data_IF_429219396788
#
_entry.id   IF_429219396788
#
_cell.length_a   1.000
_cell.length_b   1.000
_cell.length_c   1.000
_cell.angle_alpha   90.00
_cell.angle_beta   90.00
_cell.angle_gamma   90.00
#
_symmetry.space_group_name_H-M   'P 1'
#
loop_
_entity.id
_entity.type
_entity.pdbx_description
1 polymer ?
#
# COMPACT_ATOMS: atom_id res chain seq x y z
N UNK A 1 0.34 -52.52 35.70
CA UNK A 1 0.47 -51.54 36.05
C UNK A 1 0.96 -50.67 34.63
N UNK A 2 -0.05 -49.66 34.17
CA UNK A 2 -0.07 -49.44 33.03
C UNK A 2 0.45 -48.09 33.20
N UNK A 3 1.41 -46.90 32.86
CA UNK A 3 2.08 -46.49 32.92
C UNK A 3 1.43 -45.41 31.63
N UNK A 4 0.10 -44.35 31.83
CA UNK A 4 -0.21 -43.15 31.57
C UNK A 4 0.84 -42.68 30.96
N UNK A 5 1.29 -42.22 29.57
CA UNK A 5 2.16 -41.08 28.97
C UNK A 5 1.13 -39.60 28.99
N UNK A 6 1.53 -38.96 29.18
CA UNK A 6 1.02 -37.52 29.24
C UNK A 6 1.64 -37.18 27.75
N UNK A 7 1.16 -37.14 26.94
CA UNK A 7 1.01 -35.77 25.82
C UNK A 7 1.38 -34.65 26.25
N UNK A 8 2.46 -34.36 26.09
CA UNK A 8 3.30 -32.65 26.20
C UNK A 8 2.95 -31.89 24.74
N UNK A 9 1.02 -31.85 25.18
CA UNK A 9 0.79 -30.55 23.86
C UNK A 9 1.45 -29.66 24.33
N UNK A 10 2.69 -29.22 23.87
CA UNK A 10 3.54 -27.57 23.62
C UNK A 10 2.75 -27.47 22.07
N UNK A 11 1.33 -26.44 22.82
CA UNK A 11 1.12 -25.50 21.75
C UNK A 11 2.09 -24.66 20.94
N UNK A 12 2.08 -24.76 19.53
CA UNK A 12 2.97 -24.32 18.51
C UNK A 12 2.14 -22.47 19.01
N UNK A 13 2.96 -21.51 19.46
CA UNK A 13 2.83 -20.57 19.23
C UNK A 13 2.44 -19.87 17.76
N UNK A 14 1.29 -19.77 16.99
CA UNK A 14 1.57 -19.15 15.77
C UNK A 14 2.36 -18.24 15.36
N UNK A 15 3.11 -18.14 14.54
CA UNK A 15 3.82 -16.73 14.09
C UNK A 15 3.12 -16.28 13.30
N UNK A 16 2.25 -14.43 13.90
CA UNK A 16 1.86 -13.68 13.04
C UNK A 16 2.81 -12.98 12.28
N UNK A 17 2.39 -13.05 11.02
CA UNK A 17 2.66 -12.19 9.57
C UNK A 17 2.57 -10.95 9.80
N UNK A 18 3.55 -10.15 8.91
CA UNK A 18 4.04 -8.39 8.91
C UNK A 18 4.04 -7.80 8.18
N UNK A 19 2.93 -6.91 7.69
CA UNK A 19 2.76 -5.78 6.58
C UNK A 19 3.27 -4.36 7.09
N UNK A 20 3.63 -3.84 5.80
CA UNK A 20 3.59 -2.26 6.17
C UNK A 20 2.75 -1.91 4.67
N UNK A 21 2.32 -0.95 5.44
CA UNK A 21 1.33 0.11 4.65
C UNK A 21 1.62 1.55 4.70
N UNK A 22 2.61 1.96 3.30
CA UNK A 22 3.40 3.28 3.56
C UNK A 22 1.50 4.00 2.57
N UNK A 23 2.02 5.32 3.30
CA UNK A 23 0.66 6.32 2.73
C UNK A 23 -0.63 6.47 3.43
N UNK A 24 -0.68 6.09 4.39
CA UNK A 24 -2.04 5.96 5.32
C UNK A 24 -2.21 7.49 5.97
N UNK A 25 -3.47 7.74 5.48
CA UNK A 25 -4.36 9.18 5.78
C UNK A 25 -4.99 8.79 6.74
N UNK A 26 -6.48 9.34 5.92
CA UNK A 26 -8.09 9.50 6.15
C UNK A 26 -8.74 8.16 7.28
N UNK A 27 -9.35 8.24 8.08
CA UNK A 27 -9.60 6.38 8.07
C UNK A 27 -10.41 5.64 7.26
N UNK A 28 -11.81 6.90 6.29
CA UNK A 28 -12.32 6.13 5.17
C UNK A 28 -11.39 6.77 4.09
N UNK A 29 -10.34 5.95 4.34
CA UNK A 29 -9.23 6.04 3.20
C UNK A 29 -8.46 4.92 2.52
N UNK A 30 -8.24 4.56 1.38
CA UNK A 30 -7.56 3.83 0.77
C UNK A 30 -6.70 3.08 1.37
N UNK A 31 -5.68 3.56 2.33
CA UNK A 31 -4.48 3.07 2.98
C UNK A 31 -5.19 2.60 4.35
N UNK A 32 -6.13 2.95 5.52
CA UNK A 32 -6.89 2.28 6.25
C UNK A 32 -7.49 1.33 6.21
N UNK A 33 -8.24 0.83 4.70
CA UNK A 33 -9.01 -0.15 4.63
C UNK A 33 -7.94 -1.24 4.10
N UNK A 34 -6.46 -0.55 3.81
CA UNK A 34 -5.41 -2.07 3.70
C UNK A 34 -5.16 -2.56 4.56
N UNK A 35 -5.06 -2.02 5.58
CA UNK A 35 -4.26 -1.81 6.88
C UNK A 35 -5.42 -2.90 7.51
N UNK A 36 -6.61 -2.50 7.51
CA UNK A 36 -7.98 -2.92 8.23
C UNK A 36 -7.94 -4.51 7.28
N UNK A 37 -7.45 -4.67 6.30
CA UNK A 37 -7.78 -5.79 5.77
C UNK A 37 -6.66 -6.75 6.24
N UNK A 38 -5.48 -6.13 5.90
CA UNK A 38 -4.62 -7.24 6.25
C UNK A 38 -4.47 -7.80 8.17
N UNK A 39 -4.88 -6.79 8.42
CA UNK A 39 -5.18 -7.00 9.83
C UNK A 39 -6.29 -7.69 10.28
N UNK A 40 -7.71 -8.00 9.37
CA UNK A 40 -8.32 -8.85 9.27
C UNK A 40 -7.88 -10.44 9.27
N UNK A 41 -7.10 -10.53 8.21
CA UNK A 41 -6.04 -11.68 7.87
C UNK A 41 -5.18 -12.47 8.70
N UNK A 42 -5.22 -11.80 9.93
CA UNK A 42 -3.97 -12.15 11.01
C UNK A 42 -2.58 -11.80 10.87
N UNK A 43 -2.48 -10.38 9.99
CA UNK A 43 -1.10 -10.10 10.01
C UNK A 43 -1.15 -8.91 11.49
N UNK A 44 -0.15 -8.57 11.69
CA UNK A 44 0.49 -7.43 11.81
C UNK A 44 0.88 -6.07 11.47
N UNK A 45 0.37 -5.02 10.76
CA UNK A 45 0.29 -4.23 10.27
C UNK A 45 1.14 -2.76 10.57
N UNK A 46 2.06 -2.73 10.60
CA UNK A 46 2.93 -1.46 9.86
C UNK A 46 2.31 -0.35 9.45
N UNK A 47 1.38 0.70 10.16
CA UNK A 47 0.85 1.58 9.51
C UNK A 47 1.63 3.01 9.13
N UNK A 48 2.37 3.00 7.95
CA UNK A 48 3.18 4.64 7.76
C UNK A 48 2.94 5.66 6.86
N UNK A 49 2.72 6.70 7.83
CA UNK A 49 1.99 8.04 7.07
C UNK A 49 2.71 9.19 8.03
N UNK A 50 2.37 10.77 7.46
CA UNK A 50 2.71 11.85 7.48
C UNK A 50 2.26 12.37 8.77
N UNK A 51 1.07 12.09 9.15
CA UNK A 51 -0.15 12.51 10.20
C UNK A 51 0.07 11.78 11.44
N UNK A 52 0.83 12.19 12.51
CA UNK A 52 0.68 11.09 13.96
C UNK A 52 -0.60 10.99 14.67
N UNK A 53 -1.40 12.06 14.59
CA UNK A 53 -3.20 11.63 14.46
C UNK A 53 -3.97 10.69 13.67
N UNK A 54 -3.42 10.74 12.44
CA UNK A 54 -4.33 9.66 11.44
C UNK A 54 -3.95 8.54 11.77
N UNK A 55 -2.12 7.94 11.52
CA UNK A 55 -1.83 6.85 11.44
C UNK A 55 -2.45 5.94 12.78
N UNK A 56 -2.19 6.54 14.04
CA UNK A 56 -2.81 6.45 15.53
C UNK A 56 -4.36 6.08 15.43
N UNK A 57 -5.08 6.87 15.18
CA UNK A 57 -6.62 6.21 14.74
C UNK A 57 -6.77 5.22 14.49
N UNK A 58 -6.13 4.71 13.10
CA UNK A 58 -6.18 3.92 11.85
C UNK A 58 -6.15 2.81 13.09
N UNK A 59 -4.73 2.72 13.70
CA UNK A 59 -4.27 1.71 14.59
C UNK A 59 -4.77 1.54 15.50
N UNK A 60 -5.79 2.55 16.26
CA UNK A 60 -6.76 2.14 17.36
C UNK A 60 -7.62 1.80 17.15
N UNK A 61 -8.30 1.76 16.02
CA UNK A 61 -9.68 1.22 15.28
C UNK A 61 -9.34 -0.60 15.33
N UNK A 62 -8.21 -0.26 14.67
CA UNK A 62 -7.86 -2.02 14.42
C UNK A 62 -7.12 -2.79 15.49
N UNK A 63 -7.00 -2.26 16.55
CA UNK A 63 -6.49 -3.07 18.15
C UNK A 63 -7.79 -3.03 18.17
N UNK A 64 -8.99 -2.22 18.56
CA UNK A 64 -10.31 -2.25 18.94
C UNK A 64 -11.44 -3.20 18.43
N UNK A 65 -10.90 -3.46 17.11
CA UNK A 65 -11.35 -4.54 16.79
C UNK A 65 -10.52 -6.33 16.76
N UNK A 66 -9.74 -6.27 17.97
CA UNK A 66 -8.95 -7.32 17.76
C UNK A 66 -7.60 -7.61 17.22
N UNK A 67 -7.41 -6.75 16.44
CA UNK A 67 -6.52 -7.12 15.33
C UNK A 67 -4.87 -6.17 16.12
N UNK A 68 -3.98 -6.52 14.83
CA UNK A 68 -2.39 -5.83 15.96
C UNK A 68 -2.01 -5.02 15.04
N UNK A 69 -1.97 -3.86 15.08
CA UNK A 69 -1.01 -2.68 14.23
C UNK A 69 -0.10 -1.73 14.99
N UNK A 70 0.52 -1.38 14.85
CA UNK A 70 1.34 -0.64 15.00
C UNK A 70 1.31 1.06 14.03
N UNK A 71 1.71 2.13 14.57
CA UNK A 71 1.41 3.07 14.12
C UNK A 71 2.59 3.94 13.71
N UNK A 72 3.25 4.22 12.35
CA UNK A 72 4.79 4.83 12.35
C UNK A 72 4.75 6.13 11.40
N UNK A 73 5.01 7.44 12.25
CA UNK A 73 5.07 8.53 11.39
C UNK A 73 6.65 8.38 10.87
N UNK A 74 6.10 8.57 9.38
CA UNK A 74 7.35 8.55 8.58
C UNK A 74 6.96 9.96 7.44
N UNK A 75 7.56 10.07 6.45
CA UNK A 75 8.19 11.18 5.65
C UNK A 75 8.39 10.20 4.51
N UNK A 76 7.60 9.76 3.34
CA UNK A 76 8.62 8.60 2.44
C UNK A 76 9.57 9.75 1.39
N UNK A 77 9.41 10.80 1.40
CA UNK A 77 10.50 11.62 0.70
C UNK A 77 11.86 11.44 1.42
N UNK A 78 12.02 11.30 2.81
CA UNK A 78 13.55 11.15 3.25
C UNK A 78 13.81 9.73 3.46
N UNK A 79 14.85 9.65 2.82
CA UNK A 79 15.43 8.28 2.96
C UNK A 79 15.49 7.37 4.31
N UNK A 80 16.33 8.47 5.46
CA UNK A 80 16.49 7.52 7.01
C UNK A 80 15.12 7.58 6.97
N UNK A 81 13.74 8.14 7.25
CA UNK A 81 12.63 7.39 8.04
C UNK A 81 12.29 6.01 7.28
N UNK A 82 12.29 6.18 6.00
CA UNK A 82 12.44 4.69 5.31
C UNK A 82 12.95 3.88 6.09
N UNK A 83 14.25 4.10 5.42
CA UNK A 83 15.17 3.02 6.69
C UNK A 83 14.67 2.48 7.52
N UNK A 84 14.00 3.74 8.60
CA UNK A 84 13.77 3.34 9.82
C UNK A 84 12.52 2.44 9.47
N UNK A 85 11.59 2.57 9.18
CA UNK A 85 10.51 2.00 9.33
C UNK A 85 10.91 0.58 8.20
N UNK A 86 11.64 -0.30 8.04
CA UNK A 86 12.04 -1.15 7.28
C UNK A 86 13.03 -1.75 8.92
N UNK A 87 13.91 -1.39 9.59
CA UNK A 87 14.40 -1.10 10.25
C UNK A 87 13.39 -2.22 11.37
N UNK A 88 12.58 -1.35 11.75
CA UNK A 88 11.40 -1.89 12.83
C UNK A 88 10.10 -3.00 12.22
N UNK A 89 10.33 -3.20 10.50
CA UNK A 89 9.39 -3.95 9.94
C UNK A 89 10.21 -5.72 9.97
N UNK A 90 11.29 -5.64 9.94
CA UNK A 90 12.25 -6.85 9.76
C UNK A 90 12.87 -7.37 11.66
N UNK A 91 12.57 -6.28 11.99
CA UNK A 91 13.18 -6.52 13.62
C UNK A 91 12.78 -8.26 14.37
N UNK A 92 13.76 -8.42 13.96
CA UNK A 92 13.23 -10.08 15.40
C UNK A 92 12.36 -9.43 16.91
N UNK A 93 10.81 -10.13 16.31
CA UNK A 93 10.63 -9.91 17.33
C UNK A 93 9.21 -11.29 17.88
N UNK A 94 9.69 -11.41 19.23
CA UNK A 94 8.97 -12.44 19.95
C UNK A 94 7.49 -13.15 19.38
N UNK A 95 7.19 -14.09 18.54
CA UNK A 95 5.67 -14.34 17.71
C UNK A 95 5.67 -13.76 16.51
N UNK A 96 6.32 -13.04 16.47
CA UNK A 96 6.12 -12.19 14.53
C UNK A 96 7.21 -12.07 13.86
N UNK A 97 6.74 -12.55 12.49
CA UNK A 97 7.59 -12.43 11.18
C UNK A 97 8.39 -11.71 11.05
N UNK A 98 9.19 -11.06 10.15
CA UNK A 98 9.68 -10.32 9.40
C UNK A 98 8.38 -9.86 8.20
N UNK A 99 8.27 -8.65 8.23
CA UNK A 99 7.38 -8.26 6.51
C UNK A 99 7.80 -9.11 5.71
N UNK A 100 6.46 -9.52 5.16
CA UNK A 100 6.62 -10.28 3.85
C UNK A 100 5.18 -9.55 2.88
N UNK A 101 4.63 -8.30 3.36
CA UNK A 101 3.54 -8.17 2.62
C UNK A 101 3.83 -6.24 2.54
N UNK A 102 4.44 -5.48 1.65
CA UNK A 102 4.78 -3.94 1.20
C UNK A 102 3.48 -3.19 0.48
N UNK A 103 2.89 -2.30 0.63
CA UNK A 103 2.32 -1.38 -0.49
C UNK A 103 2.69 -0.31 0.16
N UNK A 104 2.99 0.25 -1.03
CA UNK A 104 3.06 1.78 -1.30
C UNK A 104 1.93 2.30 -1.86
N UNK A 105 1.34 2.80 -1.01
CA UNK A 105 -0.04 3.70 -1.45
C UNK A 105 0.04 5.66 -1.55
N UNK A 106 1.09 6.00 -1.41
CA UNK A 106 1.60 7.45 -0.80
C UNK A 106 1.65 8.16 -2.12
N UNK A 107 0.93 9.30 -1.87
CA UNK A 107 0.27 10.27 -3.25
C UNK A 107 -0.86 10.96 -3.04
N UNK A 108 -0.93 12.20 -4.06
CA UNK A 108 -2.11 13.01 -3.91
C UNK A 108 -2.37 13.38 -5.11
N UNK A 109 -3.47 14.07 -5.70
CA UNK A 109 -3.59 14.53 -7.18
C UNK A 109 -4.03 16.19 -6.70
N UNK A 110 -3.69 17.12 -7.34
CA UNK A 110 -4.63 17.98 -7.81
C UNK A 110 -4.28 19.01 -8.63
N UNK A 111 -5.68 19.32 -9.43
CA UNK A 111 -5.75 20.31 -11.11
C UNK A 111 -4.83 21.29 -10.83
N UNK A 112 -4.16 21.66 -11.64
CA UNK A 112 -3.33 22.70 -11.54
C UNK A 112 -2.98 22.96 -13.54
N UNK A 113 -3.26 23.82 -14.38
CA UNK A 113 -3.18 24.86 -15.42
C UNK A 113 -1.63 24.60 -15.76
N UNK A 114 -1.05 23.63 -16.75
CA UNK A 114 0.14 23.39 -16.95
C UNK A 114 1.36 25.14 -16.93
N UNK A 115 0.50 25.83 -17.46
CA UNK A 115 1.47 27.26 -17.42
C UNK A 115 1.31 27.69 -16.03
N UNK A 116 0.62 27.57 -15.19
CA UNK A 116 0.41 27.87 -14.08
C UNK A 116 0.96 27.01 -12.89
N UNK A 117 1.38 26.17 -12.94
CA UNK A 117 2.01 24.67 -12.76
C UNK A 117 3.51 25.35 -12.29
N UNK A 118 3.62 26.04 -10.67
CA UNK A 118 5.05 25.78 -10.08
C UNK A 118 5.99 24.60 -9.92
N UNK A 119 7.20 24.88 -10.58
CA UNK A 119 8.48 24.12 -10.29
C UNK A 119 8.64 23.41 -9.29
N UNK A 120 8.23 24.05 -8.11
CA UNK A 120 8.52 23.42 -6.63
C UNK A 120 7.45 22.47 -6.46
N UNK A 121 5.85 22.78 -6.89
CA UNK A 121 4.92 21.89 -6.48
C UNK A 121 4.89 20.38 -7.82
N UNK A 122 5.60 21.16 -8.95
CA UNK A 122 5.80 19.34 -9.90
C UNK A 122 6.60 18.86 -9.00
N UNK A 123 7.96 19.39 -9.23
CA UNK A 123 8.95 18.12 -7.60
C UNK A 123 8.25 18.15 -6.84
N UNK A 124 7.27 18.53 -5.70
CA UNK A 124 7.11 17.53 -4.95
C UNK A 124 6.00 16.76 -4.91
N UNK A 125 5.37 17.37 -5.84
CA UNK A 125 4.37 15.62 -6.71
C UNK A 125 4.98 14.39 -6.70
N UNK A 126 6.46 14.88 -7.61
CA UNK A 126 7.08 13.71 -7.88
C UNK A 126 7.68 13.11 -6.73
N UNK A 127 8.21 13.81 -6.25
CA UNK A 127 9.12 12.97 -4.82
C UNK A 127 8.10 12.80 -3.87
N UNK A 128 6.80 12.37 -3.73
CA UNK A 128 6.14 11.81 -3.22
C UNK A 128 5.73 10.99 -3.64
N UNK A 129 5.27 10.80 -4.99
CA UNK A 129 4.58 10.09 -5.81
C UNK A 129 5.64 8.87 -6.26
N UNK A 130 6.73 9.43 -6.69
CA UNK A 130 7.52 8.59 -7.82
C UNK A 130 9.02 8.09 -6.38
N UNK A 131 9.46 9.06 -6.36
CA UNK A 131 10.57 9.47 -5.75
C UNK A 131 10.46 8.72 -4.28
N UNK A 132 9.83 8.75 -3.37
CA UNK A 132 9.09 8.33 -1.93
C UNK A 132 8.65 6.72 -2.60
N UNK A 133 8.33 6.11 -3.62
CA UNK A 133 7.78 4.78 -4.25
C UNK A 133 9.48 3.89 -4.04
N UNK A 134 9.92 4.67 -5.12
CA UNK A 134 11.41 4.35 -5.15
C UNK A 134 12.42 4.21 -3.95
N UNK A 135 12.39 5.01 -2.89
CA UNK A 135 12.57 4.46 -1.81
C UNK A 135 12.45 3.37 -0.76
N UNK A 136 11.22 3.51 -1.19
CA UNK A 136 10.20 1.98 -0.50
C UNK A 136 10.72 0.55 -1.11
N UNK A 137 10.25 0.44 -2.33
CA UNK A 137 10.82 -0.19 -3.23
C UNK A 137 12.25 -1.01 -3.40
N UNK A 138 13.08 0.02 -2.82
CA UNK A 138 14.15 -0.29 -2.72
C UNK A 138 15.09 -0.77 -1.40
N UNK A 139 14.62 -0.16 -0.75
CA UNK A 139 14.55 -0.54 1.13
C UNK A 139 13.61 -2.04 1.27
N UNK A 140 12.42 -1.98 0.43
CA UNK A 140 11.90 -3.59 0.32
C UNK A 140 12.44 -4.59 0.03
N UNK A 141 13.13 -4.50 -1.06
CA UNK A 141 14.07 -5.17 -2.52
C UNK A 141 15.08 -5.85 -0.97
N UNK A 142 16.01 -4.60 -0.78
CA UNK A 142 17.05 -4.77 0.06
C UNK A 142 17.07 -5.95 1.14
N UNK A 143 15.39 -5.58 1.68
CA UNK A 143 15.28 -6.75 3.15
C UNK A 143 14.99 -8.21 2.62
N UNK A 144 13.77 -8.44 1.54
CA UNK A 144 13.12 -9.21 1.10
C UNK A 144 13.96 -10.19 0.12
N UNK A 145 14.63 -9.47 -0.69
CA UNK A 145 15.46 -10.52 -2.00
C UNK A 145 16.34 -11.47 -0.72
N UNK A 146 17.00 -11.15 0.22
CA UNK A 146 17.88 -12.54 0.93
C UNK A 146 16.77 -13.64 1.44
N UNK A 147 15.73 -12.76 2.10
CA UNK A 147 14.29 -14.37 2.28
C UNK A 147 14.05 -14.80 1.17
N UNK A 148 14.01 -14.54 0.31
CA UNK A 148 13.50 -15.30 -0.89
C UNK A 148 12.18 -15.32 -1.21
N UNK A 149 11.32 -14.42 -0.61
CA UNK A 149 9.74 -14.58 -0.38
C UNK A 149 9.31 -13.09 -0.10
N UNK A 150 8.22 -12.47 -0.98
CA UNK A 150 7.47 -11.15 -0.44
C UNK A 150 6.81 -10.72 -1.69
N UNK A 151 5.64 -9.65 -1.34
CA UNK A 151 5.03 -8.77 -2.12
C UNK A 151 4.82 -7.50 -2.00
N UNK A 152 5.69 -7.08 -2.97
CA UNK A 152 5.62 -5.35 -3.26
C UNK A 152 4.78 -4.63 -3.73
N UNK A 153 3.39 -4.25 -3.07
CA UNK A 153 2.38 -3.60 -4.33
C UNK A 153 2.78 -1.73 -4.72
N UNK A 154 2.46 -1.35 -5.71
CA UNK A 154 2.26 0.13 -6.05
C UNK A 154 1.08 0.28 -6.10
N UNK A 155 0.40 1.32 -5.34
CA UNK A 155 -1.04 2.14 -5.65
C UNK A 155 -0.45 2.94 -7.10
N UNK A 156 -0.81 2.71 -8.14
CA UNK A 156 -0.81 3.44 -9.68
C UNK A 156 -2.48 4.28 -9.50
N UNK A 157 -2.21 4.77 -10.61
CA UNK A 157 -3.26 5.30 -11.02
C UNK A 157 -3.71 5.35 -12.72
N UNK A 158 -5.08 5.92 -13.25
CA UNK A 158 -4.90 6.29 -14.57
C UNK A 158 -3.91 6.92 -14.96
N UNK A 159 -3.18 7.95 -14.37
CA UNK A 159 -2.30 8.89 -14.42
C UNK A 159 -0.90 7.96 -14.89
N UNK A 160 -0.58 7.05 -14.47
CA UNK A 160 0.17 6.12 -15.10
C UNK A 160 0.12 5.64 -16.59
N UNK A 161 -0.78 5.29 -16.96
CA UNK A 161 -0.63 5.37 -18.76
C UNK A 161 -1.31 6.35 -19.54
N UNK A 162 -1.45 7.55 -18.57
CA UNK A 162 -2.32 8.72 -19.84
C UNK A 162 -2.47 9.91 -18.36
N UNK A 163 -1.81 10.77 -19.51
CA UNK A 163 -1.89 11.87 -19.26
C UNK A 163 -3.12 12.76 -19.25
N UNK A 164 -4.04 13.46 -18.17
CA UNK A 164 -4.81 13.94 -18.35
C UNK A 164 -4.55 15.87 -18.41
N UNK A 165 -5.54 16.82 -18.93
CA UNK A 165 -5.07 18.19 -18.62
C UNK A 165 -5.14 18.82 -17.20
N UNK A 166 -4.10 19.28 -16.70
CA UNK A 166 -4.19 20.70 -15.22
C UNK A 166 -3.61 18.59 -14.71
N UNK A 167 -3.16 17.90 -14.60
CA UNK A 167 -2.52 16.55 -14.27
C UNK A 167 -1.57 16.07 -14.28
N UNK A 168 -0.42 16.85 -15.14
CA UNK A 168 0.67 16.91 -15.80
C UNK A 168 2.08 16.32 -14.41
N UNK A 169 1.91 16.81 -13.55
CA UNK A 169 3.01 16.31 -12.28
C UNK A 169 2.26 15.25 -11.75
N UNK A 170 0.99 14.87 -11.34
CA UNK A 170 0.67 13.78 -11.21
C UNK A 170 0.73 12.53 -11.78
N UNK A 171 0.94 12.76 -13.31
CA UNK A 171 0.95 11.93 -14.51
C UNK A 171 2.75 11.36 -14.56
N UNK A 172 3.21 12.01 -14.33
CA UNK A 172 4.51 12.25 -14.62
C UNK A 172 5.16 11.49 -13.14
N UNK A 173 4.50 11.62 -11.85
CA UNK A 173 4.74 10.34 -10.99
C UNK A 173 4.36 9.00 -10.99
N UNK A 174 3.31 9.42 -11.36
CA UNK A 174 2.56 7.89 -11.50
C UNK A 174 3.36 7.11 -12.46
N UNK A 175 3.86 7.79 -13.57
CA UNK A 175 4.34 6.63 -15.11
C UNK A 175 5.29 6.83 -14.33
N UNK A 176 6.07 7.12 -13.83
CA UNK A 176 7.58 7.06 -13.02
C UNK A 176 7.41 5.56 -12.25
N UNK A 177 6.20 5.94 -11.44
CA UNK A 177 6.47 4.62 -10.27
C UNK A 177 5.89 3.42 -11.16
N UNK A 178 4.99 3.59 -11.78
CA UNK A 178 4.86 2.35 -12.81
C UNK A 178 5.97 1.72 -13.45
N UNK A 179 7.11 2.48 -14.32
CA UNK A 179 7.94 2.04 -14.42
C UNK A 179 8.94 1.47 -13.32
N UNK A 180 9.33 1.87 -12.54
CA UNK A 180 10.16 1.41 -11.36
C UNK A 180 9.30 0.04 -10.97
N UNK A 181 8.46 -0.02 -10.95
CA UNK A 181 7.55 -1.41 -10.50
C UNK A 181 7.47 -2.35 -11.93
N UNK A 182 7.60 -2.33 -12.72
CA UNK A 182 7.84 -2.93 -14.08
C UNK A 182 9.59 -3.62 -13.96
N UNK A 183 10.81 -2.43 -13.66
CA UNK A 183 11.96 -2.65 -13.95
C UNK A 183 12.26 -3.70 -12.04
N UNK A 184 11.25 -3.51 -11.14
CA UNK A 184 11.77 -4.54 -10.17
C UNK A 184 11.23 -5.74 -10.02
N UNK A 185 9.97 -6.08 -10.93
CA UNK A 185 9.36 -7.13 -10.85
C UNK A 185 9.84 -8.03 -12.10
N UNK A 186 11.02 -7.37 -13.28
CA UNK A 186 12.33 -7.88 -13.52
C UNK A 186 13.24 -8.83 -13.26
N UNK A 187 13.64 -7.46 -12.21
CA UNK A 187 14.84 -8.28 -11.79
C UNK A 187 14.70 -9.07 -10.53
N UNK A 188 13.72 -8.43 -9.60
CA UNK A 188 14.15 -9.21 -8.39
C UNK A 188 12.56 -10.47 -8.37
N UNK A 189 11.57 -10.84 -9.38
CA UNK A 189 10.71 -11.76 -10.07
C UNK A 189 11.19 -13.06 -9.48
N UNK A 190 12.71 -13.32 -10.43
CA UNK A 190 13.45 -14.41 -10.50
C UNK A 190 13.99 -15.21 -9.01
N UNK A 191 13.83 -13.90 -7.83
CA UNK A 191 14.62 -14.18 -6.88
C UNK A 191 13.49 -14.54 -5.69
N UNK A 192 12.43 -14.49 -6.15
CA UNK A 192 11.09 -15.01 -4.93
C UNK A 192 9.99 -13.76 -4.82
N UNK A 193 10.56 -12.45 -5.13
CA UNK A 193 9.62 -10.87 -4.93
C UNK A 193 8.48 -11.26 -5.91
N UNK A 194 7.45 -11.12 -5.59
CA UNK A 194 6.18 -10.78 -6.47
C UNK A 194 5.56 -9.07 -6.37
N UNK A 195 6.09 -8.71 -7.30
CA UNK A 195 5.82 -6.92 -7.57
C UNK A 195 4.89 -6.58 -8.43
N UNK A 196 3.98 -5.55 -7.91
CA UNK A 196 2.64 -5.87 -8.41
C UNK A 196 2.39 -4.17 -8.45
N UNK A 197 1.82 -3.70 -9.89
CA UNK A 197 1.71 -2.47 -9.90
C UNK A 197 -0.15 -1.83 -9.98
N UNK A 198 -1.01 -1.70 -9.26
CA UNK A 198 -2.36 -1.36 -9.39
C UNK A 198 -3.03 -0.33 -10.03
N UNK A 199 -3.30 -0.23 -11.19
CA UNK A 199 -3.74 0.81 -11.97
C UNK A 199 -5.52 1.51 -10.90
N UNK A 200 -5.63 2.57 -10.47
CA UNK A 200 -6.60 2.73 -9.83
C UNK A 200 -7.17 3.82 -10.90
N UNK A 201 -8.28 3.32 -11.77
CA UNK A 201 -8.83 3.81 -12.62
C UNK A 201 -10.52 4.14 -12.44
N UNK A 202 -10.44 5.80 -11.70
CA UNK A 202 -11.48 5.80 -11.15
C UNK A 202 -11.36 6.77 -9.91
N UNK A 203 -12.35 7.34 -9.87
CA UNK A 203 -12.53 8.26 -8.38
C UNK A 203 -12.61 6.55 -6.98
N UNK A 204 -11.98 7.20 -5.83
CA UNK A 204 -11.67 6.48 -4.91
C UNK A 204 -12.70 6.76 -3.82
N UNK A 205 -14.23 5.98 -3.42
CA UNK A 205 -15.03 6.34 -2.48
C UNK A 205 -14.54 6.63 -1.15
N UNK A 206 -13.74 7.25 -0.41
CA UNK A 206 -13.20 7.71 0.17
C UNK A 206 -13.19 9.25 0.67
N UNK A 207 -13.07 9.42 2.01
CA UNK A 207 -12.93 10.69 2.64
C UNK A 207 -12.53 11.93 1.76
N UNK A 208 -11.12 11.34 1.18
CA UNK A 208 -10.84 13.15 0.10
C UNK A 208 -11.46 13.09 -1.19
N UNK A 209 -11.86 12.54 -1.50
CA UNK A 209 -13.17 13.07 -2.65
C UNK A 209 -14.19 13.18 -2.45
N UNK A 210 -14.80 12.67 -1.31
CA UNK A 210 -16.29 13.23 -0.83
C UNK A 210 -16.02 14.76 -0.10
N UNK A 211 -15.34 15.26 0.27
CA UNK A 211 -15.02 16.03 1.26
C UNK A 211 -14.29 17.25 0.23
N UNK A 212 -13.72 16.99 -1.12
CA UNK A 212 -13.70 17.95 -2.22
C UNK A 212 -14.03 17.76 -3.12
N UNK A 213 -14.73 17.10 -3.28
CA UNK A 213 -15.71 16.92 -4.47
C UNK A 213 -17.27 16.08 -4.13
N UNK A 214 -17.84 16.48 -3.47
CA UNK A 214 -19.29 16.03 -2.88
C UNK A 214 -20.62 15.89 -3.85
N UNK A 215 -20.38 16.79 -4.90
CA UNK A 215 -21.21 17.09 -5.62
C UNK A 215 -21.02 16.01 -7.25
N UNK A 216 -19.36 15.56 -7.01
CA UNK A 216 -19.11 14.97 -8.14
C UNK A 216 -19.41 12.99 -7.56
N UNK A 217 -19.08 12.70 -6.23
CA UNK A 217 -19.43 11.70 -5.38
C UNK A 217 -20.71 11.53 -5.72
N UNK A 218 -21.68 12.37 -5.31
CA UNK A 218 -23.44 12.16 -5.83
C UNK A 218 -23.45 11.63 -7.26
N UNK A 219 -23.12 12.75 -7.95
CA UNK A 219 -23.13 12.16 -9.53
C UNK A 219 -22.75 11.20 -10.26
N UNK A 220 -22.49 10.79 -9.59
CA UNK A 220 -21.64 9.22 -9.90
C UNK A 220 -22.45 8.05 -9.59
N UNK A 221 -23.39 8.11 -8.64
CA UNK A 221 -24.82 7.10 -7.95
C UNK A 221 -23.66 5.85 -7.26
N UNK A 222 -24.62 4.95 -7.47
CA UNK A 222 -24.60 3.94 -6.42
C UNK A 222 -23.11 3.21 -7.79
N UNK A 223 -22.60 2.69 -7.16
CA UNK A 223 -21.24 1.97 -7.57
C UNK A 223 -20.72 2.49 -8.89
N UNK A 224 -20.92 4.14 -8.90
CA UNK A 224 -19.72 4.72 -9.52
C UNK A 224 -18.47 5.31 -9.31
N UNK A 225 -18.41 4.98 -8.11
CA UNK A 225 -16.80 5.54 -7.79
C UNK A 225 -16.07 3.85 -7.09
N UNK A 226 -14.80 3.63 -7.11
CA UNK A 226 -14.26 2.37 -6.37
C UNK A 226 -14.54 1.96 -4.51
N UNK A 227 -15.00 1.18 -4.65
CA UNK A 227 -14.86 1.23 -3.21
C UNK A 227 -13.59 0.83 -2.64
N UNK A 228 -13.30 1.48 -1.35
CA UNK A 228 -11.89 1.29 -0.49
C UNK A 228 -11.53 -0.39 -0.32
N UNK A 229 -12.78 -0.90 -0.05
CA UNK A 229 -12.91 -2.32 0.42
C UNK A 229 -12.82 -2.93 -0.90
N UNK A 230 -13.44 -3.32 -1.74
CA UNK A 230 -12.84 -3.73 -2.67
C UNK A 230 -11.76 -3.66 -3.27
N UNK A 231 -11.21 -2.78 -3.43
CA UNK A 231 -9.78 -2.48 -3.70
C UNK A 231 -8.38 -3.38 -2.77
N UNK A 232 -9.03 -2.80 -1.79
CA UNK A 232 -8.47 -4.03 -0.49
C UNK A 232 -8.54 -5.48 -0.82
N UNK A 233 -9.62 -5.79 -1.26
CA UNK A 233 -9.51 -7.39 -1.31
C UNK A 233 -8.86 -7.63 -2.47
N UNK A 234 -8.77 -6.76 -3.73
CA UNK A 234 -7.98 -6.97 -4.82
C UNK A 234 -6.40 -7.04 -4.09
N UNK A 235 -5.64 -6.04 -3.24
CA UNK A 235 -4.62 -6.26 -2.79
C UNK A 235 -4.42 -7.46 -1.98
N UNK A 236 -5.24 -8.13 -1.21
CA UNK A 236 -5.08 -9.63 -0.61
C UNK A 236 -4.84 -10.25 -1.53
N UNK A 237 -5.83 -10.02 -2.83
CA UNK A 237 -5.61 -11.54 -3.63
C UNK A 237 -4.34 -11.98 -4.40
N UNK A 238 -3.97 -10.26 -4.67
CA UNK A 238 -2.48 -10.28 -5.31
C UNK A 238 -1.71 -10.85 -4.31
N UNK A 239 -1.70 -10.71 -3.55
CA UNK A 239 -0.34 -10.95 -2.12
C UNK A 239 -0.84 -12.43 -1.95
N UNK A 240 -1.86 -12.96 -2.16
CA UNK A 240 -2.16 -14.89 -2.01
C UNK A 240 -2.10 -15.45 -3.59
N UNK A 241 -1.74 -14.85 -4.49
CA UNK A 241 -1.20 -15.24 -6.19
C UNK A 241 -0.15 -16.88 -5.40
N UNK A 242 -0.47 -17.51 -6.51
CA UNK A 242 0.79 -18.69 -6.54
C UNK A 242 1.94 -18.20 -7.19
N UNK A 243 2.90 -18.58 -6.65
CA UNK A 243 4.05 -18.29 -7.44
C UNK A 243 3.84 -18.43 -8.90
N UNK A 244 3.27 -19.41 -9.67
CA UNK A 244 3.09 -19.87 -10.82
C UNK A 244 2.36 -18.94 -12.10
N UNK A 245 1.44 -17.99 -10.86
CA UNK A 245 0.68 -17.04 -11.64
C UNK A 245 0.85 -15.82 -11.21
N UNK A 246 1.56 -14.93 -10.99
CA UNK A 246 1.44 -13.86 -10.45
C UNK A 246 1.20 -12.31 -11.41
N UNK A 247 0.51 -11.85 -10.41
CA UNK A 247 -0.20 -10.34 -11.50
C UNK A 247 0.93 -9.48 -11.50
N UNK A 248 1.68 -9.19 -12.35
CA UNK A 248 2.68 -7.79 -12.29
C UNK A 248 1.94 -6.92 -12.69
N UNK A 249 0.66 -6.13 -13.30
CA UNK A 249 -0.28 -4.97 -13.18
C UNK A 249 -1.58 -5.24 -13.15
N UNK A 250 -2.35 -4.51 -12.68
CA UNK A 250 -3.97 -4.81 -12.87
C UNK A 250 -4.64 -3.60 -12.99
N UNK A 251 -5.91 -3.36 -13.30
CA UNK A 251 -6.46 -2.56 -13.42
C UNK A 251 -8.01 -2.96 -12.77
N UNK A 252 -8.22 -1.28 -11.91
CA UNK A 252 -9.61 -1.64 -11.41
C UNK A 252 -10.25 -0.09 -11.90
N UNK A 253 -11.25 0.16 -11.86
CA UNK A 253 -12.84 0.62 -12.52
C UNK A 253 -13.60 0.43 -11.79
N UNK A 254 -14.80 1.76 -11.29
CA UNK A 254 -16.24 1.22 -11.43
C UNK A 254 -16.75 0.63 -12.71
N UNK A 255 -17.54 0.14 -12.83
CA UNK A 255 -18.23 -0.34 -14.23
C UNK A 255 -19.19 1.17 -15.14
N UNK A 256 -18.96 2.08 -14.73
CA UNK A 256 -19.46 2.97 -15.20
C UNK A 256 -18.40 4.06 -15.57
N UNK A 257 -17.36 3.91 -15.32
CA UNK A 257 -15.85 4.74 -15.77
C UNK A 257 -15.53 4.23 -16.66
N UNK A 258 -15.40 5.24 -17.93
CA UNK A 258 -15.28 5.35 -19.22
C UNK A 258 -14.04 5.02 -19.62
N UNK A 259 -13.71 4.21 -20.52
CA UNK A 259 -12.30 4.28 -20.90
C UNK A 259 -11.34 5.11 -21.86
#
# INVERSE_FOLDING_TARGET
MTEKRKSDDTGSVAITPTAVVVGVGAERGLGAALCRRFAAEGYHVLIAGRTPEKVERVALTIRQSGGSAEPVTIDTTREDDVIHLFDRALAPVQHRAPADLVVFNAGGNQRIDFRELPAERFEAFWRVGCFGGFLVGREAARRLVPLGRGTIIFTGASASLRGKPGFAHFAAAKAGLRTIAQSMAREYGPLGLHIAHVVIDGGIDGERLRSRAPDLAKARGEDGLLGIEAIADAYWHIHRQPRSAWTQEIDLRPFKEPF
#
